data_IF_399217850489
#
_entry.id   IF_399217850489
#
_cell.length_a   1.000
_cell.length_b   1.000
_cell.length_c   1.000
_cell.angle_alpha   90.00
_cell.angle_beta   90.00
_cell.angle_gamma   90.00
#
_symmetry.space_group_name_H-M   'P 1'
#
loop_
_entity.id
_entity.type
_entity.pdbx_description
1 polymer ?
#
# COMPACT_ATOMS: atom_id res chain seq x y z
N UNK A 1 -30.04 4.98 8.97
CA UNK A 1 -28.86 5.21 9.80
C UNK A 1 -29.32 5.93 11.02
N UNK A 2 -28.82 5.73 12.33
CA UNK A 2 -29.03 6.81 13.22
C UNK A 2 -27.40 7.80 13.46
N UNK A 3 -28.08 8.77 14.07
CA UNK A 3 -26.73 9.48 14.83
C UNK A 3 -26.01 8.94 15.78
N UNK A 4 -24.28 8.93 15.33
CA UNK A 4 -23.53 8.45 16.32
C UNK A 4 -23.36 9.34 16.80
N UNK A 5 -22.25 9.14 17.75
CA UNK A 5 -20.97 10.03 18.67
C UNK A 5 -20.04 9.10 19.10
N UNK A 6 -18.67 9.25 19.27
CA UNK A 6 -17.40 8.62 19.53
C UNK A 6 -16.37 9.31 19.88
N UNK A 7 -15.20 9.27 20.64
CA UNK A 7 -14.12 9.97 20.98
C UNK A 7 -13.81 9.94 19.56
N UNK A 8 -13.05 8.98 18.98
CA UNK A 8 -12.23 8.71 18.09
C UNK A 8 -13.35 8.50 16.71
N UNK A 9 -13.37 8.84 15.39
CA UNK A 9 -13.62 8.38 14.04
C UNK A 9 -12.52 8.30 13.14
N UNK A 10 -12.10 6.22 12.92
CA UNK A 10 -11.08 6.73 12.15
C UNK A 10 -11.62 6.02 11.21
N UNK A 11 -11.08 6.87 9.42
CA UNK A 11 -12.12 6.22 8.41
C UNK A 11 -11.08 5.72 7.83
N UNK A 12 -11.14 3.93 7.46
CA UNK A 12 -10.46 3.29 6.72
C UNK A 12 -9.79 2.25 7.96
N UNK A 13 -10.17 0.52 7.00
CA UNK A 13 -9.84 -0.60 8.20
C UNK A 13 -8.84 -1.37 7.43
N UNK A 14 -7.86 0.02 6.66
CA UNK A 14 -6.69 -0.84 6.37
C UNK A 14 -5.41 -1.07 7.50
N UNK A 15 -4.18 -1.17 7.57
CA UNK A 15 -2.99 -1.37 8.72
C UNK A 15 -3.09 -0.08 9.51
N UNK A 16 -2.92 0.67 8.45
CA UNK A 16 -3.09 2.12 9.31
C UNK A 16 -4.29 2.61 10.36
N UNK A 17 -5.22 2.17 9.61
CA UNK A 17 -6.77 2.94 10.38
C UNK A 17 -6.55 1.96 11.84
N UNK A 18 -6.63 0.58 11.37
CA UNK A 18 -6.51 -0.78 12.12
C UNK A 18 -5.52 -0.37 13.38
N UNK A 19 -4.07 0.08 13.12
CA UNK A 19 -3.17 1.02 14.43
C UNK A 19 -3.90 2.09 14.75
N UNK A 20 -4.20 3.06 14.34
CA UNK A 20 -4.70 4.03 15.14
C UNK A 20 -6.25 3.65 15.80
N UNK A 21 -7.14 2.86 15.40
CA UNK A 21 -7.84 2.76 16.35
C UNK A 21 -7.61 1.76 17.69
N UNK A 22 -6.47 0.67 17.65
CA UNK A 22 -6.08 0.11 18.67
C UNK A 22 -5.41 0.89 19.48
N UNK A 23 -4.14 2.05 19.11
CA UNK A 23 -3.85 3.00 19.90
C UNK A 23 -4.73 3.86 20.71
N UNK A 24 -6.01 4.20 19.91
CA UNK A 24 -6.97 5.02 20.58
C UNK A 24 -7.21 4.40 21.89
N UNK A 25 -8.19 2.91 21.30
CA UNK A 25 -8.64 2.29 22.31
C UNK A 25 -7.91 1.68 23.49
N UNK A 26 -6.23 1.61 23.43
CA UNK A 26 -5.56 1.34 24.33
C UNK A 26 -5.29 2.61 25.80
N UNK A 27 -5.85 3.88 25.15
CA UNK A 27 -5.70 5.12 25.55
C UNK A 27 -7.17 5.54 26.31
N UNK A 28 -8.30 4.31 26.21
CA UNK A 28 -9.58 4.24 27.19
C UNK A 28 -10.85 4.99 25.77
N UNK A 29 -10.01 5.61 25.14
CA UNK A 29 -11.49 6.59 24.05
C UNK A 29 -12.19 5.54 23.68
N UNK A 30 -13.28 6.23 23.52
CA UNK A 30 -14.46 5.02 22.62
C UNK A 30 -14.41 5.48 21.21
N UNK A 31 -13.76 4.52 20.15
CA UNK A 31 -13.50 4.21 18.89
C UNK A 31 -14.53 3.70 18.22
N UNK A 32 -15.31 4.18 17.12
CA UNK A 32 -15.43 3.97 16.22
C UNK A 32 -14.88 4.09 14.79
N UNK A 33 -14.90 2.53 14.06
CA UNK A 33 -14.21 3.11 12.61
C UNK A 33 -14.80 2.22 11.98
N UNK A 34 -15.04 3.44 10.75
CA UNK A 34 -15.63 3.04 9.42
C UNK A 34 -15.11 2.34 8.08
N UNK A 35 -15.52 1.93 7.05
CA UNK A 35 -15.03 1.19 5.81
C UNK A 35 -15.87 0.86 4.88
N UNK A 36 -15.78 1.39 3.83
CA UNK A 36 -17.13 1.08 2.67
C UNK A 36 -15.82 -0.56 2.11
N UNK A 37 -15.80 -0.81 2.66
CA UNK A 37 -14.50 -2.47 2.59
C UNK A 37 -16.02 -3.64 2.93
N UNK A 38 -16.33 -4.25 2.20
CA UNK A 38 -17.45 -5.42 2.81
C UNK A 38 -16.20 -6.64 3.37
N UNK A 39 -14.99 -6.84 2.77
CA UNK A 39 -13.92 -7.93 2.83
C UNK A 39 -12.75 -7.10 3.29
N UNK A 40 -11.68 -8.45 3.46
CA UNK A 40 -10.20 -7.61 3.84
C UNK A 40 -9.69 -7.24 2.54
N UNK A 41 -9.82 -7.97 1.36
CA UNK A 41 -9.12 -8.15 0.11
C UNK A 41 -9.78 -6.41 -0.80
N UNK A 42 -10.76 -5.98 0.01
CA UNK A 42 -11.04 -4.32 -0.58
C UNK A 42 -10.02 -3.45 0.01
N UNK A 43 -8.70 -3.60 0.54
CA UNK A 43 -8.05 -3.13 1.27
C UNK A 43 -6.45 -3.28 0.54
N UNK A 44 -6.03 -2.16 0.47
CA UNK A 44 -4.59 -2.29 -0.27
C UNK A 44 -3.48 -3.05 0.81
N UNK A 45 -3.67 -2.47 1.91
CA UNK A 45 -2.70 -3.75 2.82
C UNK A 45 -3.21 -5.41 2.46
N UNK A 46 -4.21 -6.03 2.30
CA UNK A 46 -4.32 -7.61 2.06
C UNK A 46 -3.53 -8.34 0.84
N UNK A 47 -2.85 -6.97 0.00
CA UNK A 47 -2.11 -7.16 -1.41
C UNK A 47 -0.76 -6.84 -1.10
N UNK A 48 -0.58 -6.67 -0.24
CA UNK A 48 0.90 -6.55 -0.31
C UNK A 48 1.48 -7.59 0.13
N UNK A 49 2.95 -7.83 -0.95
CA UNK A 49 3.61 -8.87 -1.52
C UNK A 49 4.82 -8.94 -0.34
N UNK A 50 5.49 -7.41 -0.31
CA UNK A 50 6.78 -7.64 -0.13
C UNK A 50 7.36 -8.12 1.09
N UNK A 51 6.37 -7.54 2.15
CA UNK A 51 6.82 -7.49 3.69
C UNK A 51 6.45 -6.23 4.40
N UNK A 52 7.45 -5.76 5.87
CA UNK A 52 7.56 -4.81 6.29
C UNK A 52 9.06 -4.21 6.63
N UNK A 53 9.29 -3.28 6.44
CA UNK A 53 10.90 -2.46 6.60
C UNK A 53 10.71 -2.24 8.05
N UNK A 54 12.07 -2.63 9.04
CA UNK A 54 12.39 -2.14 10.20
C UNK A 54 13.89 -2.19 9.99
N UNK A 55 13.55 -1.50 11.13
CA UNK A 55 15.39 -0.47 11.29
C UNK A 55 16.53 -1.31 11.68
N UNK A 56 16.00 -2.57 12.37
CA UNK A 56 17.19 -3.67 13.24
C UNK A 56 18.58 -3.37 13.62
N UNK A 57 19.60 -3.27 13.64
CA UNK A 57 20.47 -2.89 14.38
C UNK A 57 21.48 -1.42 13.89
N UNK A 58 20.78 -1.30 12.62
CA UNK A 58 21.19 -0.15 12.03
C UNK A 58 20.59 0.59 11.31
N UNK A 59 19.69 1.99 12.12
CA UNK A 59 18.67 3.04 11.92
C UNK A 59 19.34 4.15 11.21
N UNK A 60 20.64 4.30 11.00
CA UNK A 60 21.66 5.25 10.56
C UNK A 60 21.22 4.96 9.11
N UNK A 61 21.47 3.58 9.04
CA UNK A 61 22.02 3.02 7.51
C UNK A 61 20.53 2.99 7.06
N UNK A 62 19.37 2.91 7.73
CA UNK A 62 17.86 2.61 6.81
C UNK A 62 17.72 4.45 7.30
N UNK A 63 18.05 5.23 7.72
CA UNK A 63 17.71 6.33 7.44
C UNK A 63 18.24 6.87 5.95
N UNK A 64 19.40 6.95 5.81
CA UNK A 64 20.34 6.89 4.13
C UNK A 64 19.69 6.40 3.62
N UNK A 65 19.04 4.92 3.29
CA UNK A 65 18.21 4.21 2.76
C UNK A 65 17.52 5.23 1.96
N UNK A 66 16.31 5.93 3.29
CA UNK A 66 15.58 6.38 2.70
C UNK A 66 15.52 7.71 1.78
N UNK A 67 16.44 8.32 2.34
CA UNK A 67 17.00 9.52 1.89
C UNK A 67 17.47 9.74 0.44
N UNK A 68 18.01 8.38 0.15
CA UNK A 68 18.68 8.40 -1.36
C UNK A 68 17.58 8.05 -2.33
N UNK A 69 16.98 6.85 -1.67
CA UNK A 69 15.88 6.69 -2.45
C UNK A 69 14.69 7.97 -2.89
N UNK A 70 14.41 8.57 -1.97
CA UNK A 70 13.09 10.15 -2.08
C UNK A 70 14.53 11.06 -2.70
N UNK A 71 15.12 10.96 -3.38
CA UNK A 71 15.81 11.54 -4.22
C UNK A 71 16.16 13.20 -3.47
N UNK A 72 16.01 13.47 -2.16
CA UNK A 72 16.20 14.50 -1.19
C UNK A 72 14.76 15.44 -1.21
N UNK A 73 13.71 14.17 -1.41
CA UNK A 73 12.37 15.10 -1.01
C UNK A 73 11.78 15.15 0.07
N UNK A 74 12.30 14.09 0.57
CA UNK A 74 11.84 13.25 1.48
C UNK A 74 11.98 14.70 3.01
N UNK A 75 10.94 14.85 3.54
CA UNK A 75 11.03 15.20 5.54
C UNK A 75 12.26 14.43 5.66
N UNK A 76 13.28 14.63 6.41
CA UNK A 76 14.54 14.78 7.43
C UNK A 76 13.89 14.20 8.60
N UNK A 77 12.81 15.34 9.33
CA UNK A 77 12.19 14.96 10.82
C UNK A 77 11.00 13.93 10.45
N UNK A 78 10.49 13.30 9.29
CA UNK A 78 9.50 12.49 9.44
C UNK A 78 10.01 11.15 9.17
N UNK A 79 11.41 11.18 8.39
CA UNK A 79 12.24 9.83 7.96
C UNK A 79 12.57 9.36 9.67
N UNK A 80 13.17 10.14 10.68
CA UNK A 80 13.81 10.10 11.92
C UNK A 80 12.60 9.32 12.76
N UNK A 81 11.31 9.91 12.60
CA UNK A 81 10.50 9.70 13.69
C UNK A 81 9.88 8.01 13.38
N UNK A 82 9.90 7.68 11.27
CA UNK A 82 9.49 6.41 11.09
C UNK A 82 10.48 5.44 11.45
N UNK A 83 11.76 5.66 11.36
CA UNK A 83 13.04 4.81 11.55
C UNK A 83 13.42 4.31 13.22
N UNK A 84 13.02 5.69 14.13
CA UNK A 84 13.13 5.37 15.38
C UNK A 84 11.88 4.47 16.09
N UNK A 85 10.58 4.26 15.26
CA UNK A 85 9.93 3.63 15.93
C UNK A 85 9.70 2.42 15.45
N UNK A 86 9.96 2.34 13.75
CA UNK A 86 9.43 0.88 13.10
C UNK A 86 9.38 -0.49 14.06
N UNK A 87 11.16 -0.78 14.53
CA UNK A 87 11.07 -2.20 15.05
C UNK A 87 9.94 -2.00 16.25
N UNK A 88 9.89 -1.21 17.03
CA UNK A 88 8.94 -1.12 18.70
C UNK A 88 7.85 -1.29 18.07
N UNK A 89 7.10 -0.30 16.98
CA UNK A 89 5.68 -0.40 16.56
C UNK A 89 5.37 -2.14 16.34
N UNK A 90 6.21 -2.53 15.27
CA UNK A 90 5.87 -3.95 14.58
C UNK A 90 5.97 -4.88 15.55
N UNK A 91 6.85 -4.80 16.48
CA UNK A 91 7.00 -6.03 17.83
C UNK A 91 5.57 -5.82 18.75
N UNK A 92 5.27 -4.61 18.98
CA UNK A 92 4.39 -4.24 19.83
C UNK A 92 2.75 -4.69 19.94
N UNK A 93 2.62 -3.95 18.00
CA UNK A 93 1.30 -4.22 17.69
C UNK A 93 1.40 -5.53 16.95
N UNK A 94 2.13 -6.15 15.80
CA UNK A 94 2.00 -6.99 15.06
C UNK A 94 2.38 -8.68 15.90
N UNK A 95 3.55 -8.57 16.28
CA UNK A 95 3.75 -9.74 17.04
C UNK A 95 3.56 -9.86 18.28
N UNK A 96 3.46 -9.36 19.61
CA UNK A 96 3.15 -9.55 20.91
C UNK A 96 1.66 -9.11 20.91
N UNK A 97 0.42 -8.22 20.23
CA UNK A 97 -0.26 -8.43 20.34
C UNK A 97 -1.31 -8.61 19.30
N UNK A 98 -1.42 -8.74 18.29
CA UNK A 98 -2.09 -9.56 17.42
C UNK A 98 -1.66 -11.08 16.97
N UNK A 99 0.14 -11.31 17.47
CA UNK A 99 0.09 -12.40 17.30
C UNK A 99 0.76 -12.94 15.90
N UNK A 100 1.65 -11.83 15.00
CA UNK A 100 1.59 -12.41 14.03
C UNK A 100 2.92 -12.77 13.41
N UNK A 101 3.59 -14.01 13.18
CA UNK A 101 4.20 -15.23 13.14
C UNK A 101 4.98 -14.99 11.48
N UNK A 102 6.36 -14.07 11.71
CA UNK A 102 7.31 -13.66 10.41
C UNK A 102 7.57 -14.96 10.21
N UNK A 103 8.35 -15.00 8.74
CA UNK A 103 9.43 -16.34 8.41
C UNK A 103 10.33 -15.81 9.31
N UNK A 104 10.86 -17.32 9.71
CA UNK A 104 12.38 -17.90 10.12
C UNK A 104 13.38 -18.29 9.50
N UNK A 105 14.50 -18.03 10.05
CA UNK A 105 15.63 -19.04 9.66
C UNK A 105 16.52 -19.21 10.60
N UNK A 106 15.96 -20.60 11.42
CA UNK A 106 16.80 -21.19 12.29
C UNK A 106 15.81 -20.75 13.44
N UNK A 107 16.72 -20.01 14.52
CA UNK A 107 15.89 -19.01 15.50
C UNK A 107 15.71 -17.55 15.02
N UNK A 108 16.84 -16.79 13.84
CA UNK A 108 16.54 -15.67 14.07
C UNK A 108 15.15 -15.23 12.78
N UNK A 109 14.61 -14.14 12.57
CA UNK A 109 13.59 -13.57 11.42
C UNK A 109 14.64 -14.08 10.35
N UNK A 110 13.64 -14.20 9.04
CA UNK A 110 14.47 -14.06 7.87
C UNK A 110 14.28 -13.10 7.38
N UNK A 111 14.98 -12.44 7.04
CA UNK A 111 14.85 -11.03 6.58
C UNK A 111 15.09 -10.68 5.13
N UNK A 112 14.02 -9.89 4.55
CA UNK A 112 14.02 -9.73 2.99
C UNK A 112 14.85 -9.13 2.45
N UNK A 113 15.18 -9.06 1.50
CA UNK A 113 15.65 -6.98 0.99
C UNK A 113 15.29 -6.73 -0.77
N UNK A 114 14.96 -5.65 -0.55
CA UNK A 114 14.12 -4.94 -1.82
C UNK A 114 15.44 -3.92 -2.08
N UNK A 115 15.23 -3.32 -3.26
CA UNK A 115 16.70 -2.95 -4.12
C UNK A 115 16.97 -1.54 -3.68
N UNK A 116 16.24 -1.24 -2.91
CA UNK A 116 16.31 0.21 -1.93
C UNK A 116 16.88 0.19 -0.85
N UNK A 117 16.77 -1.09 -0.36
CA UNK A 117 17.35 -1.32 1.04
C UNK A 117 19.57 -1.74 0.69
N UNK A 118 20.05 -1.07 1.49
CA UNK A 118 21.56 -1.79 1.65
C UNK A 118 21.65 -3.19 2.36
N UNK A 119 21.04 -3.22 3.24
CA UNK A 119 20.93 -4.79 4.04
C UNK A 119 19.45 -5.56 4.29
N UNK A 120 19.39 -6.65 4.02
CA UNK A 120 18.35 -7.24 4.75
C UNK A 120 17.27 -6.71 5.75
N UNK A 121 16.21 -6.19 5.54
CA UNK A 121 15.30 -5.69 6.64
C UNK A 121 13.78 -5.86 6.62
N UNK A 122 13.67 -6.54 5.86
CA UNK A 122 11.81 -6.55 5.47
C UNK A 122 11.69 -7.97 6.34
N UNK A 123 10.57 -7.80 6.87
CA UNK A 123 9.85 -8.70 7.64
C UNK A 123 8.77 -9.42 6.71
N UNK A 124 8.33 -10.87 6.32
CA UNK A 124 7.41 -11.01 5.55
C UNK A 124 7.12 -12.41 6.09
N UNK A 125 5.80 -12.38 5.60
CA UNK A 125 5.09 -14.27 5.61
C UNK A 125 4.80 -14.78 4.49
N UNK A 126 5.81 -15.73 4.09
CA UNK A 126 5.60 -16.17 2.51
C UNK A 126 5.68 -15.16 1.53
N UNK A 127 5.77 -15.42 0.12
CA UNK A 127 4.93 -14.09 -0.29
C UNK A 127 3.71 -13.40 -0.24
N UNK A 128 2.77 -13.74 1.01
CA UNK A 128 1.65 -12.46 1.03
C UNK A 128 1.59 -12.13 2.31
N UNK A 129 2.42 -10.87 2.33
CA UNK A 129 2.66 -10.74 3.88
C UNK A 129 1.53 -9.96 4.70
N UNK A 130 1.07 -9.24 3.47
CA UNK A 130 -0.15 -8.62 3.48
C UNK A 130 -1.34 -9.18 3.78
N UNK A 131 -1.70 -10.09 3.15
CA UNK A 131 -2.46 -11.13 3.88
C UNK A 131 -2.69 -11.45 4.98
N UNK A 132 -1.84 -11.86 5.14
CA UNK A 132 -1.24 -12.83 6.97
C UNK A 132 -1.28 -11.77 7.96
N UNK A 133 -0.83 -10.63 7.72
CA UNK A 133 -0.82 -9.00 8.61
C UNK A 133 -2.72 -8.81 8.73
N UNK A 134 -3.16 -8.48 7.43
CA UNK A 134 -4.38 -7.60 8.06
C UNK A 134 -5.42 -8.84 8.59
N UNK A 135 -5.33 -9.78 7.63
CA UNK A 135 -7.05 -10.82 8.83
C UNK A 135 -6.76 -10.35 9.98
N UNK A 136 -5.80 -11.40 10.30
CA UNK A 136 -5.60 -11.32 12.25
C UNK A 136 -5.91 -9.82 12.13
N UNK A 137 -4.96 -8.83 11.72
CA UNK A 137 -5.58 -7.52 12.85
C UNK A 137 -7.09 -7.37 12.95
N UNK A 138 -7.34 -7.45 11.49
CA UNK A 138 -9.04 -6.83 11.80
C UNK A 138 -10.01 -7.87 12.90
N UNK A 139 -9.33 -9.08 12.84
CA UNK A 139 -10.06 -9.77 13.57
C UNK A 139 -9.76 -10.05 15.20
N UNK A 140 -8.32 -9.29 15.44
CA UNK A 140 -8.32 -9.15 16.81
C UNK A 140 -8.72 -7.57 16.93
N UNK A 141 -9.10 -6.57 16.03
CA UNK A 141 -9.77 -5.63 16.83
C UNK A 141 -10.97 -5.42 17.38
N UNK A 142 -11.33 -6.51 16.01
CA UNK A 142 -12.90 -6.72 16.08
C UNK A 142 -13.26 -8.10 17.53
N UNK A 143 -12.79 -8.75 17.69
CA UNK A 143 -13.38 -9.10 18.75
C UNK A 143 -12.41 -9.10 20.14
N UNK A 144 -11.04 -8.57 20.08
CA UNK A 144 -10.63 -8.27 21.42
C UNK A 144 -10.61 -7.14 21.94
N UNK A 145 -10.88 -6.02 20.99
CA UNK A 145 -11.21 -4.81 21.97
C UNK A 145 -12.88 -4.05 21.82
N UNK A 146 -12.56 -2.92 22.53
CA UNK A 146 -14.00 -2.17 22.65
C UNK A 146 -14.24 -1.55 21.15
N UNK A 147 -13.33 -1.46 20.05
CA UNK A 147 -13.62 -0.59 18.96
C UNK A 147 -14.70 -1.23 18.43
N UNK A 148 -15.97 -0.17 17.35
CA UNK A 148 -16.80 -0.56 16.85
C UNK A 148 -16.16 -0.49 15.55
N UNK A 149 -16.80 -1.42 14.33
CA UNK A 149 -16.48 -1.50 13.17
C UNK A 149 -17.41 -1.49 12.44
N UNK A 150 -17.96 -0.55 11.67
CA UNK A 150 -18.82 -0.37 10.74
C UNK A 150 -18.60 -0.84 9.21
N UNK A 151 -18.63 -1.66 8.54
CA UNK A 151 -18.08 -2.61 7.59
C UNK A 151 -19.20 -1.94 6.52
N UNK A 152 -19.15 -1.66 5.11
CA UNK A 152 -20.35 -1.48 4.21
C UNK A 152 -20.95 0.26 4.83
N UNK A 153 -19.97 1.01 5.00
CA UNK A 153 -19.65 2.51 5.32
C UNK A 153 -19.33 3.66 4.48
N UNK A 154 -19.40 4.13 4.16
CA UNK A 154 -18.55 5.06 3.39
C UNK A 154 -18.48 6.71 3.93
N UNK A 155 -17.64 7.23 4.48
CA UNK A 155 -17.77 8.24 4.53
C UNK A 155 -17.56 9.49 3.46
N UNK A 156 -18.43 10.00 3.40
CA UNK A 156 -18.66 11.51 2.14
C UNK A 156 -18.27 12.73 2.68
N UNK A 157 -18.43 13.34 3.47
CA UNK A 157 -18.10 14.43 3.58
C UNK A 157 -17.62 14.94 5.02
N UNK A 158 -16.41 15.75 5.46
CA UNK A 158 -16.37 15.93 7.08
C UNK A 158 -17.39 17.16 7.44
N UNK A 159 -17.98 17.08 8.94
CA UNK A 159 -18.20 17.99 9.58
C UNK A 159 -17.41 18.87 10.04
N UNK A 160 -17.64 19.99 9.91
CA UNK A 160 -16.28 21.35 10.55
C UNK A 160 -17.06 22.46 10.28
N UNK A 161 -16.54 22.99 11.10
CA UNK A 161 -16.99 24.63 11.58
C UNK A 161 -15.79 25.37 12.47
N UNK A 162 -15.48 26.49 11.54
CA UNK A 162 -14.50 27.40 12.21
C UNK A 162 -13.51 26.53 12.50
N UNK A 163 -12.56 26.06 11.33
CA UNK A 163 -11.46 25.45 10.99
C UNK A 163 -11.38 24.66 11.99
N UNK A 164 -12.58 23.66 12.25
CA UNK A 164 -11.97 21.97 13.14
C UNK A 164 -13.42 21.29 12.61
N UNK A 165 -12.43 20.52 12.63
CA UNK A 165 -13.48 18.78 11.99
C UNK A 165 -14.50 17.96 13.88
N UNK A 166 -15.06 17.82 13.13
CA UNK A 166 -15.94 17.34 14.76
C UNK A 166 -16.77 16.26 14.07
N UNK A 167 -15.94 15.12 12.82
CA UNK A 167 -16.51 13.66 12.48
C UNK A 167 -17.14 14.11 11.08
N UNK A 168 -17.83 12.75 10.44
CA UNK A 168 -18.05 13.32 9.14
C UNK A 168 -19.66 12.79 8.74
N UNK A 169 -19.99 12.68 8.05
CA UNK A 169 -21.43 12.18 7.39
C UNK A 169 -20.40 10.72 6.96
N UNK A 170 -21.82 10.13 6.71
CA UNK A 170 -21.50 8.35 6.77
C UNK A 170 -22.95 8.11 6.10
N UNK A 171 -22.46 7.13 4.88
CA UNK A 171 -23.79 6.45 4.57
C UNK A 171 -23.50 5.30 4.02
N UNK A 172 -24.81 4.59 4.47
CA UNK A 172 -24.94 3.12 4.04
C UNK A 172 -26.14 2.48 3.44
N UNK A 173 -25.94 1.54 2.73
CA UNK A 173 -27.80 1.21 2.50
C UNK A 173 -28.76 2.59 1.39
N UNK A 174 -28.07 3.60 1.16
CA UNK A 174 -28.62 4.38 0.53
C UNK A 174 -28.74 5.73 1.46
N UNK A 175 -28.63 5.52 3.12
CA UNK A 175 -28.88 5.99 4.57
C UNK A 175 -27.90 6.94 4.57
N UNK A 176 -28.06 8.28 4.78
CA UNK A 176 -27.05 9.29 5.15
C UNK A 176 -27.36 9.76 6.86
N UNK A 177 -26.11 9.59 7.59
CA UNK A 177 -26.37 9.69 9.06
C UNK A 177 -25.02 10.84 9.61
N UNK A 178 -25.06 11.70 10.36
CA UNK A 178 -23.67 12.09 11.01
C UNK A 178 -23.17 11.05 12.16
N UNK A 179 -21.83 11.28 12.12
CA UNK A 179 -21.30 10.77 13.09
C UNK A 179 -20.18 11.78 13.65
N UNK A 180 -20.33 11.85 14.91
CA UNK A 180 -19.55 13.24 15.48
C UNK A 180 -18.23 12.48 16.71
N UNK A 181 -17.19 13.27 16.35
CA UNK A 181 -16.13 12.78 17.31
C UNK A 181 -15.61 13.75 17.61
N UNK A 182 -14.82 13.19 18.63
CA UNK A 182 -13.63 14.52 19.69
C UNK A 182 -12.49 14.41 18.42
N UNK A 183 -11.82 13.49 17.72
CA UNK A 183 -11.02 13.72 16.86
C UNK A 183 -11.43 12.43 15.85
N UNK A 184 -11.08 12.55 14.33
CA UNK A 184 -11.03 11.88 13.16
C UNK A 184 -9.64 12.13 12.76
N UNK A 185 -9.74 10.21 12.19
CA UNK A 185 -8.47 9.99 11.85
C UNK A 185 -8.83 9.25 10.63
N UNK A 186 -8.12 10.05 9.02
CA UNK A 186 -8.28 9.66 8.07
C UNK A 186 -7.81 8.80 7.72
N UNK A 187 -7.96 7.51 7.40
CA UNK A 187 -6.59 5.99 6.71
C UNK A 187 -7.11 5.70 5.51
N UNK A 188 -7.36 6.14 4.64
CA UNK A 188 -8.54 5.71 3.51
C UNK A 188 -7.69 5.35 2.73
N UNK A 189 -6.29 5.55 2.29
CA UNK A 189 -5.66 4.68 1.44
C UNK A 189 -5.53 5.82 0.05
N UNK A 190 -4.67 5.22 -0.88
CA UNK A 190 -4.27 6.36 -1.93
C UNK A 190 -5.35 6.38 -3.09
N UNK A 191 -4.69 6.82 -4.63
CA UNK A 191 -5.74 6.36 -5.39
C UNK A 191 -5.75 5.51 -6.75
N UNK A 192 -5.22 5.05 -6.98
CA UNK A 192 -5.07 3.84 -7.55
C UNK A 192 -6.40 3.45 -8.54
N UNK A 193 -7.11 3.64 -7.64
CA UNK A 193 -7.93 3.81 -9.05
C UNK A 193 -8.96 4.77 -9.51
N UNK A 194 -8.04 6.16 -9.56
CA UNK A 194 -7.90 6.67 -10.81
C UNK A 194 -7.31 6.32 -11.93
N UNK A 195 -6.33 5.36 -12.16
CA UNK A 195 -5.51 4.99 -13.41
C UNK A 195 -6.19 4.07 -13.48
N UNK A 196 -5.99 3.83 -15.30
CA UNK A 196 -6.26 2.37 -15.67
C UNK A 196 -5.72 1.67 -15.46
N UNK A 197 -4.41 1.26 -15.14
CA UNK A 197 -3.54 0.16 -14.64
C UNK A 197 -3.11 0.67 -13.44
N UNK A 198 -4.00 -0.23 -12.37
CA UNK A 198 -2.89 0.17 -11.04
C UNK A 198 -2.71 -1.13 -10.19
N UNK A 199 -2.23 -1.53 -9.41
CA UNK A 199 -2.20 -2.57 -8.41
C UNK A 199 -3.08 -2.32 -7.42
N UNK A 200 -3.47 -1.29 -7.19
CA UNK A 200 -4.69 -1.47 -5.69
C UNK A 200 -5.88 -1.90 -6.19
N UNK A 201 -6.50 -2.36 -4.85
CA UNK A 201 -8.17 -2.47 -4.92
C UNK A 201 -9.02 -1.06 -6.05
N UNK A 202 -9.94 -1.86 -6.82
CA UNK A 202 -11.00 -0.77 -7.19
C UNK A 202 -11.48 0.18 -6.07
N UNK A 203 -11.39 0.53 -5.11
CA UNK A 203 -12.09 1.20 -3.67
C UNK A 203 -11.01 2.03 -3.48
N UNK A 204 -9.87 1.75 -4.16
CA UNK A 204 -8.34 2.84 -3.51
C UNK A 204 -9.11 4.76 -4.17
N UNK A 205 -9.86 5.22 -4.38
CA UNK A 205 -10.38 6.18 -4.95
C UNK A 205 -9.68 7.63 -4.56
N UNK A 206 -9.41 7.68 -3.38
CA UNK A 206 -8.72 9.22 -2.98
C UNK A 206 -9.99 10.20 -2.11
N UNK A 207 -10.78 8.83 -1.57
CA UNK A 207 -11.85 9.64 -0.70
C UNK A 207 -11.29 10.80 0.27
N UNK A 208 -10.58 9.83 1.30
CA UNK A 208 -10.03 10.87 2.81
C UNK A 208 -9.33 11.86 2.14
N UNK A 209 -8.12 12.00 0.70
CA UNK A 209 -7.88 12.76 0.72
C UNK A 209 -8.70 14.27 -0.11
N UNK A 210 -9.52 14.05 -0.69
CA UNK A 210 -10.80 14.64 -1.43
C UNK A 210 -11.24 15.69 -0.51
N UNK A 211 -12.00 14.72 0.77
CA UNK A 211 -12.67 15.35 1.94
C UNK A 211 -11.84 16.30 3.09
N UNK A 212 -10.50 15.98 3.30
CA UNK A 212 -9.89 16.57 3.46
C UNK A 212 -9.38 18.15 2.86
N UNK A 213 -9.38 17.99 1.67
CA UNK A 213 -9.11 18.95 0.44
C UNK A 213 -10.28 20.02 0.66
N UNK A 214 -11.41 19.27 0.47
CA UNK A 214 -12.59 19.88 0.45
C UNK A 214 -13.05 20.44 1.31
N UNK A 215 -12.95 20.41 2.83
CA UNK A 215 -13.20 20.56 3.97
C UNK A 215 -12.03 21.82 4.50
N UNK A 216 -10.97 22.42 3.42
CA UNK A 216 -9.53 23.26 3.48
C UNK A 216 -8.85 22.69 4.60
N UNK A 217 -8.56 21.74 4.69
CA UNK A 217 -7.29 20.92 5.22
C UNK A 217 -5.78 20.93 3.69
N UNK A 218 -4.64 20.82 3.95
CA UNK A 218 -3.85 20.92 3.20
C UNK A 218 -3.61 20.01 2.80
N UNK A 219 -2.96 19.87 1.54
CA UNK A 219 -2.06 18.46 0.74
C UNK A 219 -1.22 18.76 -0.04
N UNK A 220 -0.41 18.21 0.20
CA UNK A 220 1.05 18.18 -0.63
C UNK A 220 1.60 16.98 -1.42
N UNK A 221 2.60 16.77 -2.44
CA UNK A 221 3.37 16.10 -2.63
C UNK A 221 2.25 14.99 -3.99
N UNK A 222 1.14 15.72 -4.10
CA UNK A 222 0.35 14.83 -5.36
C UNK A 222 0.40 14.36 -6.53
N UNK A 223 1.77 15.18 -6.71
CA UNK A 223 2.26 15.03 -8.41
C UNK A 223 3.00 13.74 -7.59
N UNK A 224 3.40 13.17 -6.61
CA UNK A 224 4.53 11.94 -6.58
C UNK A 224 4.08 10.67 -6.59
N UNK A 225 3.49 10.05 -7.72
CA UNK A 225 3.34 8.84 -7.54
C UNK A 225 3.92 7.55 -8.11
N UNK A 226 4.10 6.90 -7.21
CA UNK A 226 5.41 5.80 -7.64
C UNK A 226 4.38 4.70 -8.67
N UNK A 227 5.02 4.54 -9.58
CA UNK A 227 4.68 3.25 -10.58
C UNK A 227 5.34 2.08 -10.83
N UNK A 228 4.97 1.11 -10.17
CA UNK A 228 5.77 -0.63 -10.05
C UNK A 228 6.21 -0.93 -11.64
N UNK A 229 7.26 -1.17 -12.15
CA UNK A 229 7.39 -1.49 -13.16
C UNK A 229 7.07 -2.36 -13.70
N UNK A 230 7.01 -3.56 -12.86
CA UNK A 230 5.95 -5.07 -13.06
C UNK A 230 5.01 -5.45 -12.61
N UNK A 231 4.03 -4.79 -13.24
CA UNK A 231 2.74 -5.25 -13.26
C UNK A 231 2.45 -6.04 -14.20
N UNK A 232 1.86 -6.93 -14.30
CA UNK A 232 1.03 -8.05 -15.64
C UNK A 232 -0.12 -6.99 -16.31
N UNK A 233 0.34 -7.15 -17.53
CA UNK A 233 -0.25 -6.15 -18.13
C UNK A 233 -1.39 -7.23 -19.43
N UNK A 234 -2.30 -6.97 -19.03
CA UNK A 234 -3.56 -7.91 -19.52
C UNK A 234 -3.80 -7.45 -21.04
N UNK A 235 -3.40 -5.87 -21.40
CA UNK A 235 -3.76 -5.78 -23.00
C UNK A 235 -2.72 -6.53 -23.86
N UNK A 236 -1.90 -7.12 -23.40
CA UNK A 236 -0.67 -8.00 -24.09
C UNK A 236 -1.51 -9.00 -24.44
N UNK A 237 -2.14 -9.77 -23.49
CA UNK A 237 -3.20 -11.24 -23.81
C UNK A 237 -4.02 -11.07 -24.65
N UNK A 238 -4.92 -10.12 -25.30
CA UNK A 238 -6.20 -9.63 -25.33
C UNK A 238 -6.32 -9.67 -26.86
N UNK A 239 -6.94 -9.81 -27.87
CA UNK A 239 -7.59 -9.73 -29.22
C UNK A 239 -8.24 -8.90 -29.06
N UNK A 240 -7.67 -8.10 -30.05
CA UNK A 240 -8.64 -6.72 -30.22
C UNK A 240 -10.25 -6.44 -30.53
N UNK A 241 -10.82 -7.64 -30.28
CA UNK A 241 -11.91 -7.99 -30.52
C UNK A 241 -12.91 -8.13 -29.68
N UNK A 242 -12.51 -8.42 -28.98
CA UNK A 242 -13.64 -8.28 -27.05
C UNK A 242 -13.65 -7.20 -26.53
N UNK A 243 -13.86 -5.95 -26.38
CA UNK A 243 -14.48 -4.53 -26.11
C UNK A 243 -14.71 -5.00 -24.89
N UNK A 244 -14.51 -5.40 -23.87
CA UNK A 244 -14.89 -5.71 -22.12
C UNK A 244 -14.39 -4.77 -21.23
N UNK A 245 -15.34 -4.02 -21.03
CA UNK A 245 -14.93 -2.39 -20.03
C UNK A 245 -14.96 -3.53 -18.18
N UNK A 246 -13.85 -3.21 -18.36
CA UNK A 246 -13.61 -2.95 -16.33
C UNK A 246 -13.99 -4.29 -15.44
N UNK A 247 -12.95 -4.87 -15.75
CA UNK A 247 -11.86 -5.25 -14.38
C UNK A 247 -10.35 -5.42 -14.71
N UNK A 248 -9.72 -4.79 -13.35
CA UNK A 248 -8.39 -4.89 -13.59
C UNK A 248 -7.65 -6.23 -13.55
N UNK A 249 -7.46 -6.43 -14.60
CA UNK A 249 -7.12 -8.33 -14.76
C UNK A 249 -5.54 -7.59 -14.27
N UNK A 250 -5.09 -7.00 -13.39
CA UNK A 250 -3.77 -6.39 -13.54
C UNK A 250 -3.32 -6.87 -12.12
N UNK A 251 -2.07 -7.17 -11.70
CA UNK A 251 -1.76 -7.83 -10.50
C UNK A 251 -0.57 -7.51 -10.54
N UNK A 252 0.82 -7.60 -9.32
CA UNK A 252 1.56 -7.22 -9.08
C UNK A 252 2.39 -8.35 -9.48
N UNK A 253 3.48 -8.31 -10.31
CA UNK A 253 4.19 -9.12 -10.05
C UNK A 253 5.62 -8.58 -9.31
N UNK A 254 5.69 -9.06 -8.48
CA UNK A 254 6.43 -8.88 -7.03
C UNK A 254 8.20 -7.92 -7.68
N UNK A 255 8.82 -7.24 -6.86
CA UNK A 255 10.30 -6.77 -7.26
C UNK A 255 10.69 -8.28 -6.98
N UNK A 256 10.58 -9.15 -6.12
CA UNK A 256 11.12 -9.85 -5.31
C UNK A 256 11.53 -10.89 -6.38
N UNK A 257 10.72 -11.59 -7.57
CA UNK A 257 11.20 -11.82 -9.02
C UNK A 257 12.22 -11.56 -9.51
N UNK A 258 12.45 -10.11 -9.57
CA UNK A 258 13.54 -9.92 -10.66
C UNK A 258 14.57 -9.76 -9.31
N UNK A 259 14.57 -9.62 -7.84
CA UNK A 259 15.58 -10.12 -6.69
C UNK A 259 15.94 -11.50 -7.45
N UNK A 260 15.72 -12.72 -7.52
CA UNK A 260 15.70 -13.94 -7.28
C UNK A 260 16.56 -13.83 -9.07
N UNK A 261 16.87 -13.08 -9.83
CA UNK A 261 17.01 -12.85 -11.12
C UNK A 261 16.62 -13.41 -12.82
N UNK A 262 15.27 -12.40 -12.43
CA UNK A 262 14.37 -12.71 -13.62
C UNK A 262 14.77 -11.50 -14.52
N UNK A 263 14.50 -11.48 -15.85
CA UNK A 263 15.47 -10.66 -16.56
C UNK A 263 13.59 -9.62 -17.45
N UNK A 264 14.37 -8.28 -17.66
CA UNK A 264 13.20 -7.59 -18.68
C UNK A 264 13.52 -7.74 -20.17
N UNK A 265 12.73 -8.27 -21.08
CA UNK A 265 12.99 -8.03 -22.48
C UNK A 265 11.91 -7.36 -23.35
N UNK A 266 12.28 -7.06 -24.48
CA UNK A 266 11.81 -6.36 -25.50
C UNK A 266 10.78 -7.20 -26.26
N UNK A 267 10.24 -6.85 -27.14
CA UNK A 267 9.37 -7.30 -28.23
C UNK A 267 10.13 -8.18 -29.17
N UNK A 268 11.44 -8.01 -29.45
CA UNK A 268 12.57 -8.37 -30.12
C UNK A 268 13.67 -9.34 -29.62
N UNK A 269 13.00 -9.63 -28.15
CA UNK A 269 13.75 -10.50 -27.19
C UNK A 269 15.29 -10.34 -26.67
N UNK A 270 15.24 -8.95 -26.65
CA UNK A 270 16.39 -8.26 -25.97
C UNK A 270 16.66 -7.60 -24.59
N UNK A 271 17.44 -8.55 -23.71
CA UNK A 271 17.30 -7.36 -22.35
C UNK A 271 17.94 -6.08 -22.23
N UNK A 272 17.06 -5.13 -21.80
CA UNK A 272 17.72 -3.44 -22.27
C UNK A 272 18.00 -2.72 -20.83
N UNK A 273 17.88 -3.47 -19.97
CA UNK A 273 17.74 -2.99 -18.43
C UNK A 273 19.44 -2.44 -18.40
N UNK A 274 20.48 -3.51 -18.42
CA UNK A 274 21.79 -3.10 -18.91
C UNK A 274 22.33 -1.83 -19.21
N UNK A 275 21.31 -1.29 -20.05
CA UNK A 275 21.70 -0.01 -21.31
C UNK A 275 20.92 1.07 -20.16
N UNK A 276 20.35 1.01 -19.34
CA UNK A 276 19.92 1.79 -18.83
C UNK A 276 20.32 2.47 -17.35
N UNK A 277 20.70 1.21 -16.48
CA UNK A 277 21.41 1.22 -15.25
C UNK A 277 22.04 0.38 -15.16
N UNK A 278 23.63 0.65 -14.14
CA UNK A 278 24.41 -0.37 -13.99
C UNK A 278 24.36 -1.63 -13.17
N UNK A 279 22.63 -1.20 -12.13
CA UNK A 279 22.47 -2.43 -11.51
C UNK A 279 21.45 -3.06 -12.38
N UNK A 280 20.77 -3.13 -13.21
CA UNK A 280 20.42 -3.33 -14.66
C UNK A 280 18.67 -3.27 -13.53
N UNK A 281 17.94 -4.56 -13.49
CA UNK A 281 16.45 -4.85 -12.95
C UNK A 281 16.10 -4.58 -11.62
N UNK A 282 17.55 -4.19 -11.18
CA UNK A 282 17.77 -4.23 -9.77
C UNK A 282 17.75 -2.52 -9.15
N UNK A 283 18.16 -1.92 -10.50
CA UNK A 283 17.76 -0.10 -10.02
C UNK A 283 16.74 0.40 -9.66
N UNK A 284 16.84 1.65 -9.40
CA UNK A 284 15.39 1.90 -8.37
C UNK A 284 14.25 1.91 -9.40
N UNK A 285 12.67 1.86 -8.52
CA UNK A 285 11.91 1.72 -9.06
C UNK A 285 11.06 2.39 -10.75
N UNK A 286 11.82 3.77 -10.67
CA UNK A 286 10.92 4.76 -11.05
C UNK A 286 11.85 4.85 -12.35
N UNK A 287 13.55 4.54 -12.18
CA UNK A 287 14.50 4.19 -13.31
C UNK A 287 13.95 2.85 -14.28
N UNK A 288 13.39 1.94 -13.41
CA UNK A 288 12.65 0.63 -14.30
C UNK A 288 11.77 0.67 -15.05
N UNK A 289 10.53 1.70 -14.52
CA UNK A 289 9.22 1.87 -14.99
C UNK A 289 9.55 2.93 -16.24
N UNK A 290 10.51 3.56 -16.24
CA UNK A 290 10.41 4.42 -17.79
C UNK A 290 11.44 3.38 -18.75
N UNK A 291 11.95 2.69 -17.99
CA UNK A 291 12.89 2.18 -19.19
C UNK A 291 11.71 1.16 -19.32
N UNK A 292 11.02 0.24 -19.04
CA UNK A 292 9.71 -0.31 -19.47
C UNK A 292 9.11 0.13 -19.97
N UNK A 293 8.31 1.91 -19.97
CA UNK A 293 7.93 2.21 -20.57
C UNK A 293 8.06 2.93 -22.23
N UNK A 294 9.66 3.13 -21.82
CA UNK A 294 10.54 3.89 -23.34
C UNK A 294 10.30 2.38 -24.13
N UNK A 295 10.99 0.97 -23.67
CA UNK A 295 10.76 -0.18 -24.59
C UNK A 295 9.79 -0.57 -25.21
N UNK A 296 8.50 -0.26 -24.17
CA UNK A 296 6.98 -0.66 -25.01
C UNK A 296 6.58 0.11 -26.27
N UNK A 297 6.90 2.00 -26.04
CA UNK A 297 7.14 2.36 -27.13
C UNK A 297 7.79 2.73 -28.06
N UNK A 298 8.95 1.73 -27.95
CA UNK A 298 9.43 1.57 -29.11
C UNK A 298 9.34 0.39 -29.93
N UNK A 299 9.31 -0.85 -28.69
CA UNK A 299 9.04 -1.95 -29.35
C UNK A 299 7.54 -2.80 -29.58
N UNK A 300 6.53 -2.44 -28.56
CA UNK A 300 5.14 -2.39 -28.95
C UNK A 300 5.00 -3.52 -27.02
N UNK A 301 5.85 -4.27 -27.32
CA UNK A 301 5.51 -4.97 -25.67
C UNK A 301 6.94 -5.16 -24.68
N UNK A 302 6.79 -5.72 -23.70
CA UNK A 302 7.90 -5.93 -22.61
C UNK A 302 6.83 -7.12 -21.69
N UNK A 303 8.31 -7.89 -21.68
CA UNK A 303 8.19 -9.16 -21.03
C UNK A 303 8.85 -9.33 -19.66
N UNK A 304 8.88 -10.22 -18.15
CA UNK A 304 9.49 -10.00 -17.68
C UNK A 304 9.81 -12.04 -17.29
N UNK A 305 10.96 -12.02 -18.19
CA UNK A 305 11.38 -13.40 -18.65
C UNK A 305 11.52 -14.28 -17.18
N UNK A 306 11.27 -15.51 -16.78
CA UNK A 306 11.80 -15.88 -15.32
C UNK A 306 11.91 -17.30 -15.79
N UNK A 307 12.87 -17.75 -16.86
CA UNK A 307 13.33 -19.03 -17.16
C UNK A 307 14.77 -19.38 -16.43
N UNK A 308 15.29 -18.36 -16.43
CA UNK A 308 16.36 -18.20 -15.22
C UNK A 308 15.93 -18.38 -13.93
N UNK A 309 14.68 -18.43 -13.19
CA UNK A 309 14.49 -18.99 -11.67
C UNK A 309 13.59 -20.17 -11.91
N UNK A 310 13.69 -20.95 -10.03
CA UNK A 310 12.68 -21.99 -10.12
C UNK A 310 10.90 -21.45 -9.80
N UNK A 311 10.84 -20.24 -10.57
CA UNK A 311 9.65 -19.38 -10.40
C UNK A 311 7.97 -20.36 -9.80
N UNK A 312 7.94 -21.28 -10.56
CA UNK A 312 6.49 -21.70 -9.44
C UNK A 312 6.88 -22.35 -8.39
N UNK A 313 8.07 -22.68 -7.80
CA UNK A 313 8.39 -23.30 -6.47
C UNK A 313 8.63 -22.26 -5.67
N UNK A 314 9.24 -21.22 -5.80
CA UNK A 314 9.47 -19.76 -5.14
C UNK A 314 8.43 -18.84 -5.13
N UNK A 315 7.68 -18.37 -6.06
CA UNK A 315 6.06 -17.85 -6.07
C UNK A 315 4.67 -19.05 -6.68
N UNK A 316 4.22 -19.47 -5.94
CA UNK A 316 3.40 -20.72 -5.88
C UNK A 316 2.34 -19.30 -6.06
N UNK A 317 1.74 -18.27 -5.87
CA UNK A 317 0.63 -18.01 -5.77
C UNK A 317 0.65 -17.18 -7.05
N UNK A 318 1.72 -16.22 -7.29
CA UNK A 318 2.10 -15.68 -8.79
C UNK A 318 2.02 -16.71 -10.35
N UNK A 319 2.20 -17.64 -9.67
CA UNK A 319 1.71 -18.85 -10.92
C UNK A 319 0.79 -19.54 -11.37
N UNK A 320 -0.03 -19.46 -9.97
CA UNK A 320 -1.33 -20.37 -9.97
C UNK A 320 -2.14 -18.82 -10.44
N UNK A 321 -1.90 -17.46 -10.61
CA UNK A 321 -2.53 -16.24 -11.27
C UNK A 321 -2.20 -16.15 -12.56
N UNK A 322 -0.63 -16.62 -12.94
CA UNK A 322 -0.51 -16.97 -14.46
C UNK A 322 -1.26 -17.41 -14.69
N UNK A 323 -1.33 -18.73 -14.44
CA UNK A 323 -2.19 -19.50 -14.54
C UNK A 323 -3.79 -19.70 -15.11
N UNK A 324 -4.07 -18.92 -13.98
CA UNK A 324 -5.39 -18.43 -14.13
C UNK A 324 -6.11 -17.20 -15.40
N UNK A 325 -5.16 -16.72 -15.55
CA UNK A 325 -5.10 -15.83 -16.70
C UNK A 325 -4.50 -16.24 -18.13
N UNK A 326 -4.32 -17.48 -18.09
CA UNK A 326 -3.97 -18.23 -19.36
C UNK A 326 -2.64 -17.65 -19.83
N UNK A 327 -1.54 -16.76 -18.28
CA UNK A 327 -0.14 -16.58 -18.96
C UNK A 327 1.24 -17.54 -19.59
N UNK A 328 1.54 -17.65 -20.74
CA UNK A 328 2.53 -18.68 -20.82
C UNK A 328 3.90 -18.48 -20.00
N UNK A 329 3.92 -19.25 -19.20
CA UNK A 329 5.29 -19.02 -19.38
C UNK A 329 6.16 -19.82 -19.55
N UNK A 330 7.80 -19.28 -20.20
CA UNK A 330 8.53 -18.30 -19.35
C UNK A 330 8.24 -16.43 -18.68
N UNK A 331 7.57 -16.11 -19.76
CA UNK A 331 7.19 -14.94 -20.17
C UNK A 331 6.60 -14.02 -20.16
N UNK A 332 5.75 -13.74 -18.31
CA UNK A 332 4.93 -12.77 -18.38
C UNK A 332 4.96 -11.24 -19.00
N UNK A 333 3.91 -11.16 -19.32
CA UNK A 333 3.42 -9.69 -19.96
C UNK A 333 3.52 -8.52 -19.00
N UNK A 334 4.06 -7.44 -18.95
CA UNK A 334 4.45 -6.41 -18.06
C UNK A 334 4.56 -5.59 -18.26
N UNK A 335 3.87 -3.92 -17.75
CA UNK A 335 3.91 -2.78 -17.89
C UNK A 335 3.81 -1.92 -16.32
N UNK A 336 4.41 -0.62 -16.63
CA UNK A 336 4.19 -0.01 -15.39
C UNK A 336 2.61 0.11 -14.54
N UNK A 337 2.51 -0.14 -13.73
CA UNK A 337 1.20 0.39 -13.35
C UNK A 337 1.20 1.56 -12.01
N UNK A 338 -0.07 2.08 -11.62
CA UNK A 338 -0.23 3.16 -10.55
C UNK A 338 0.37 2.04 -9.18
N UNK A 339 0.64 2.16 -8.24
CA UNK A 339 1.39 1.48 -6.94
C UNK A 339 1.04 1.84 -5.88
N UNK A 340 1.35 3.43 -5.23
CA UNK A 340 1.33 4.40 -4.62
C UNK A 340 1.35 5.50 -4.46
N UNK A 341 0.98 6.27 -3.54
CA UNK A 341 0.82 8.23 -3.85
C UNK A 341 1.68 8.04 -2.84
N UNK A 342 2.75 8.69 -2.84
CA UNK A 342 3.98 9.40 -2.24
C UNK A 342 3.33 10.50 -1.36
N UNK A 343 2.63 11.05 -2.04
CA UNK A 343 1.68 12.30 -1.43
C UNK A 343 0.54 12.55 -0.67
N UNK A 344 -0.60 12.91 -0.32
CA UNK A 344 -1.94 13.13 0.73
C UNK A 344 -1.82 14.73 1.56
N UNK A 345 -2.49 14.30 2.64
CA UNK A 345 -3.34 15.20 3.65
C UNK A 345 -1.76 15.58 3.75
N UNK A 346 -1.21 16.86 4.34
CA UNK A 346 -0.19 17.31 4.91
C UNK A 346 -0.43 17.17 6.24
N UNK A 347 0.73 16.78 6.99
CA UNK A 347 0.84 16.41 8.64
C UNK A 347 1.63 16.59 9.08
N UNK A 348 1.96 17.21 10.62
CA UNK A 348 3.09 16.81 11.06
C UNK A 348 3.57 15.60 11.53
N UNK A 349 4.48 15.69 12.61
CA UNK A 349 5.33 14.14 13.05
C UNK A 349 4.03 13.58 13.81
N UNK A 350 3.08 13.76 14.32
CA UNK A 350 1.98 13.37 15.08
C UNK A 350 0.65 13.00 14.13
N UNK A 351 0.97 13.11 12.78
CA UNK A 351 -0.33 12.52 11.64
C UNK A 351 -1.07 13.71 11.85
N UNK A 352 -0.81 14.93 12.50
CA UNK A 352 -2.34 16.05 12.39
C UNK A 352 -2.17 16.55 11.47
N UNK A 353 -3.50 17.02 10.57
CA UNK A 353 -3.67 17.98 9.29
C UNK A 353 -3.91 19.10 9.98
N UNK A 354 -3.73 20.20 9.37
CA UNK A 354 -3.99 21.98 9.06
C UNK A 354 -5.31 22.17 9.85
N UNK A 355 -6.37 21.47 9.73
CA UNK A 355 -8.04 21.58 10.58
C UNK A 355 -7.53 21.08 11.84
N UNK A 356 -7.73 21.79 13.05
CA UNK A 356 -7.94 21.31 14.21
C UNK A 356 -9.02 20.16 14.05
N UNK A 357 -8.68 18.77 15.10
CA UNK A 357 -9.18 17.52 15.72
C UNK A 357 -9.28 16.50 14.25
N UNK A 358 -8.52 17.28 13.02
CA UNK A 358 -8.59 16.11 11.96
C UNK A 358 -6.75 15.74 12.01
N UNK A 359 -6.60 14.36 11.86
CA UNK A 359 -5.71 13.39 11.59
C UNK A 359 -5.59 12.66 10.32
N UNK A 360 -4.41 12.68 9.44
CA UNK A 360 -4.24 11.42 8.74
C UNK A 360 -2.88 10.47 8.92
N UNK A 361 -2.97 9.37 8.60
CA UNK A 361 -2.39 7.82 8.57
C UNK A 361 -2.16 7.56 6.98
N UNK A 362 -1.25 6.64 7.21
CA UNK A 362 -0.82 5.80 6.09
C UNK A 362 -0.45 6.50 4.66
N UNK A 363 -1.00 5.48 3.25
CA UNK A 363 -0.91 6.36 1.97
C UNK A 363 -1.78 7.76 1.69
N UNK A 364 -2.45 7.95 2.97
CA UNK A 364 -3.86 9.33 2.71
C UNK A 364 -2.98 10.06 3.07
N UNK A 365 -1.71 10.06 3.86
CA UNK A 365 -0.65 11.37 4.28
C UNK A 365 0.54 11.12 3.94
#
# INVERSE_FOLDING_TARGET
MERQTTDVLVVGAGIAGLSAALAADRAGADVTVVTKAERPEDASTWWAQGGIAVSRDDPEQFTRDILSASAGTADEDAVEVLVANADEAVRDVLVETVGIEFDTNGTEYDYGREAAHDEPRILHVDAATGKHVHVPFLNYVADETDVQILEDTAALELVRHEGRVYGAILERDGEWAPAFAGATVLATGGIGALYPHSTNPADATGDGIAMAALAGADVADMEFVQFHPTAYDPSAARDDSTGGEGDSDTFLVSEAVRGEGAHLRNADGERFMPDYHPDAELAPRDVVARAVKAQREETGAVVLDVSGIGFADEFPDLAEKCDERGVSLPEIPVAPAEHFLCGGVAVDDRGRASLDRLYAVGECA
#
